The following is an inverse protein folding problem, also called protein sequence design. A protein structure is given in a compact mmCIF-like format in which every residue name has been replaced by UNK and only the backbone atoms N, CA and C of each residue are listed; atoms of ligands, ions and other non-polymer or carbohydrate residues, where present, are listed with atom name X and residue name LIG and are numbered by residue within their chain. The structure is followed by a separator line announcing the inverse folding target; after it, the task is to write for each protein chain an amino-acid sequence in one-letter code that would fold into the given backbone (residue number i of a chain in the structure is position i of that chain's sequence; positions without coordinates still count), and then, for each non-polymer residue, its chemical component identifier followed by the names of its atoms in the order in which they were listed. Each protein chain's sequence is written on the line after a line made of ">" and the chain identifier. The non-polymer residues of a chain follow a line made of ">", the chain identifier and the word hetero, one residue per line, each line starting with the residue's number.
data_IF_877129512319
#
_entry.id   IF_877129512319
#
_cell.length_a   1.000
_cell.length_b   1.000
_cell.length_c   1.000
_cell.angle_alpha   90.00
_cell.angle_beta   90.00
_cell.angle_gamma   90.00
#
_symmetry.space_group_name_H-M   'P 1'
#
loop_
_entity.id
_entity.type
_entity.pdbx_description
1 polymer ?
#
# COMPACT_ATOMS: atom_id res chain seq x y z
N UNK A 1 -19.32 -0.83 -19.74
CA UNK A 1 -17.73 -0.12 -20.02
C UNK A 1 -16.94 0.66 -19.36
N UNK A 2 -17.50 1.93 -18.66
CA UNK A 2 -16.92 2.84 -18.17
C UNK A 2 -16.08 2.08 -16.81
N UNK A 3 -16.74 1.27 -16.01
CA UNK A 3 -16.29 0.72 -14.71
C UNK A 3 -14.61 -0.05 -15.63
N UNK A 4 -14.53 -0.95 -16.15
CA UNK A 4 -13.25 -1.62 -16.60
C UNK A 4 -12.72 -0.73 -16.99
N UNK A 5 -12.91 0.43 -17.75
CA UNK A 5 -11.62 1.37 -18.10
C UNK A 5 -11.57 2.35 -16.80
N UNK A 6 -11.77 2.73 -15.76
CA UNK A 6 -11.38 2.70 -14.62
C UNK A 6 -10.82 2.25 -13.69
N UNK A 7 -11.24 0.46 -13.42
CA UNK A 7 -10.60 -0.13 -12.61
C UNK A 7 -9.38 -0.55 -13.90
N UNK A 8 -8.74 -0.66 -14.80
CA UNK A 8 -7.54 -0.42 -15.65
C UNK A 8 -6.88 0.73 -15.57
N UNK A 9 -7.27 1.83 -15.19
CA UNK A 9 -6.42 3.04 -15.48
C UNK A 9 -6.14 2.77 -14.15
N UNK A 10 -6.24 2.54 -12.80
CA UNK A 10 -6.11 2.91 -11.46
C UNK A 10 -4.82 1.39 -11.51
N UNK A 11 -5.07 0.56 -11.76
CA UNK A 11 -4.05 -0.91 -12.07
C UNK A 11 -3.17 -0.51 -12.56
N UNK A 12 -3.14 0.12 -14.08
CA UNK A 12 -2.03 0.73 -14.45
C UNK A 12 -0.58 0.42 -14.10
N UNK A 13 -0.10 1.23 -12.99
CA UNK A 13 0.76 1.60 -12.66
C UNK A 13 1.85 0.32 -11.99
N UNK A 14 0.89 -0.47 -11.83
CA UNK A 14 1.94 -1.94 -11.49
C UNK A 14 2.22 -2.49 -13.10
N UNK A 15 2.17 -1.89 -14.26
CA UNK A 15 2.51 -2.38 -15.64
C UNK A 15 4.61 -1.69 -15.84
N UNK A 16 4.09 -0.68 -14.78
CA UNK A 16 5.94 0.26 -14.74
C UNK A 16 6.55 -0.15 -14.13
N UNK A 17 8.10 -0.40 -14.20
CA UNK A 17 8.55 -1.10 -13.56
C UNK A 17 9.29 0.37 -12.53
N UNK A 18 9.17 -0.05 -11.20
CA UNK A 18 9.15 0.59 -10.06
C UNK A 18 10.39 1.55 -10.51
N UNK A 19 11.74 1.19 -11.05
CA UNK A 19 12.40 1.95 -11.78
C UNK A 19 12.20 3.14 -12.34
N UNK A 20 11.79 3.03 -13.50
CA UNK A 20 11.16 3.78 -14.21
C UNK A 20 10.19 4.78 -13.80
N UNK A 21 9.01 4.13 -12.79
CA UNK A 21 8.49 5.10 -12.07
C UNK A 21 9.36 6.45 -11.24
N UNK A 22 10.53 5.75 -10.42
CA UNK A 22 11.37 6.48 -9.50
C UNK A 22 12.11 7.49 -10.61
N UNK A 23 12.45 7.19 -11.43
CA UNK A 23 13.23 8.08 -12.43
C UNK A 23 12.26 8.97 -13.40
N UNK A 24 10.81 9.03 -13.54
CA UNK A 24 10.39 9.81 -13.91
C UNK A 24 10.03 10.50 -12.69
N UNK A 25 9.43 10.25 -11.71
CA UNK A 25 9.46 11.18 -10.46
C UNK A 25 10.62 12.18 -10.32
N UNK A 26 11.59 11.87 -10.10
CA UNK A 26 12.64 12.10 -9.53
C UNK A 26 12.83 13.88 -10.96
N UNK A 27 12.54 13.10 -11.98
CA UNK A 27 12.77 13.76 -13.39
C UNK A 27 12.31 15.40 -13.15
N UNK A 28 10.16 14.83 -13.28
CA UNK A 28 9.72 15.29 -13.66
C UNK A 28 8.94 16.34 -12.37
N UNK A 29 8.76 15.58 -11.30
CA UNK A 29 8.10 15.83 -9.87
C UNK A 29 9.03 16.87 -8.75
N UNK A 30 10.39 15.95 -8.97
CA UNK A 30 11.45 16.90 -8.13
C UNK A 30 12.03 18.36 -9.22
N UNK A 31 12.78 17.59 -10.20
CA UNK A 31 13.32 18.56 -11.03
C UNK A 31 12.67 19.81 -11.58
N UNK A 32 11.69 19.15 -12.01
CA UNK A 32 10.92 20.09 -13.05
C UNK A 32 10.19 21.44 -12.05
N UNK A 33 9.77 20.93 -11.24
CA UNK A 33 7.82 21.17 -10.10
C UNK A 33 8.90 21.48 -8.62
N UNK A 34 10.35 21.61 -8.69
CA UNK A 34 11.48 21.70 -7.23
C UNK A 34 10.02 21.14 -6.34
N UNK A 35 9.59 19.81 -6.49
CA UNK A 35 8.88 19.35 -5.23
C UNK A 35 10.01 18.95 -4.18
N UNK A 36 9.77 19.45 -2.53
CA UNK A 36 10.53 18.52 -1.94
C UNK A 36 10.64 17.10 -1.28
N UNK A 37 11.75 16.27 -1.16
CA UNK A 37 12.30 15.16 -1.02
C UNK A 37 10.64 14.59 -0.50
N UNK A 38 10.13 14.57 0.87
CA UNK A 38 9.16 14.27 1.58
C UNK A 38 8.07 14.16 0.87
N UNK A 39 7.64 15.08 0.18
CA UNK A 39 5.75 14.81 -0.83
C UNK A 39 6.37 14.15 -1.62
N UNK A 40 7.68 14.19 -2.23
CA UNK A 40 7.74 13.05 -3.30
C UNK A 40 7.68 12.10 -3.19
N UNK A 41 8.39 11.07 -2.23
CA UNK A 41 8.55 10.30 -1.26
C UNK A 41 6.96 9.79 -1.33
N UNK A 42 6.32 10.42 -0.78
CA UNK A 42 4.51 10.32 0.04
C UNK A 42 3.91 10.24 -1.47
N UNK A 43 3.96 10.63 -2.40
CA UNK A 43 3.19 10.66 -4.09
C UNK A 43 3.46 9.21 -4.57
N UNK A 44 4.99 9.29 -4.59
CA UNK A 44 5.34 7.79 -5.09
C UNK A 44 5.02 6.87 -4.77
N UNK A 45 5.17 7.04 -3.41
CA UNK A 45 4.78 5.65 -2.56
C UNK A 45 3.07 5.56 -2.52
N UNK A 46 2.30 6.55 -2.38
CA UNK A 46 0.84 6.30 -2.92
C UNK A 46 0.56 5.77 -4.20
N UNK A 47 0.85 5.99 -5.10
CA UNK A 47 0.78 5.49 -6.72
C UNK A 47 0.86 4.05 -6.65
N UNK A 48 2.02 3.94 -6.41
CA UNK A 48 2.51 2.43 -6.26
C UNK A 48 1.47 1.23 -5.11
N UNK A 49 1.17 2.16 -4.43
CA UNK A 49 -0.05 1.18 -3.11
C UNK A 49 -1.22 1.31 -3.52
N UNK A 50 -1.56 2.27 -4.47
CA UNK A 50 -3.09 2.22 -4.77
C UNK A 50 -3.49 0.55 -5.86
N UNK A 51 -2.76 0.72 -6.91
CA UNK A 51 -3.22 -0.41 -7.72
C UNK A 51 -3.79 -2.19 -6.28
N UNK A 52 -2.73 -1.86 -5.59
CA UNK A 52 -2.69 -3.36 -4.56
C UNK A 52 -3.99 -2.93 -3.84
N UNK A 53 -4.30 -1.90 -2.84
CA UNK A 53 -5.40 -1.54 -2.27
C UNK A 53 -6.73 -1.78 -2.95
N UNK A 54 -6.73 -1.38 -4.40
CA UNK A 54 -8.14 -1.61 -5.17
C UNK A 54 -8.28 -3.12 -5.59
N UNK A 55 -7.00 -3.68 -5.74
CA UNK A 55 -7.25 -4.81 -5.86
C UNK A 55 -7.87 -5.59 -4.84
N UNK A 56 -7.40 -5.96 -3.63
CA UNK A 56 -7.87 -6.26 -1.77
C UNK A 56 -9.21 -6.06 -1.83
N UNK A 57 -9.82 -4.69 -2.08
CA UNK A 57 -10.70 -3.66 -1.61
C UNK A 57 -11.87 -4.19 -2.21
N UNK A 58 -11.53 -4.62 -3.71
CA UNK A 58 -12.57 -4.76 -5.03
C UNK A 58 -12.64 -6.63 -4.98
N UNK A 59 -11.72 -7.23 -4.31
CA UNK A 59 -11.89 -8.54 -4.03
C UNK A 59 -13.15 -8.85 -2.64
N UNK A 60 -12.56 -7.81 -1.72
CA UNK A 60 -13.64 -7.72 -0.65
C UNK A 60 -15.13 -7.77 -0.55
N UNK A 61 -15.19 -6.67 -1.64
CA UNK A 61 -16.69 -6.20 -2.33
C UNK A 61 -17.18 -7.19 -2.92
N UNK A 62 -16.38 -8.05 -3.99
CA UNK A 62 -17.00 -9.22 -4.29
C UNK A 62 -17.60 -10.06 -4.04
N UNK A 63 -16.98 -10.24 -2.58
CA UNK A 63 -17.29 -11.42 -1.72
C UNK A 63 -18.41 -11.05 -0.54
N UNK A 64 -18.90 -9.32 -0.80
CA UNK A 64 -19.90 -9.69 -0.05
C UNK A 64 -21.36 -9.42 -0.73
N UNK A 65 -22.09 -9.79 0.33
CA UNK A 65 -23.61 -10.51 -0.23
C UNK A 65 -24.28 -8.76 -0.13
N UNK A 66 -24.40 -8.34 -1.45
CA UNK A 66 -25.15 -7.26 -1.62
C UNK A 66 -26.99 -7.26 -1.19
N UNK A 67 -27.58 -8.41 -1.01
CA UNK A 67 -28.74 -8.74 -0.89
C UNK A 67 -28.92 -7.44 0.79
N UNK A 68 -28.12 -8.04 1.35
CA UNK A 68 -27.76 -7.29 2.55
C UNK A 68 -28.09 -5.62 2.52
N UNK A 69 -27.37 -5.14 1.58
CA UNK A 69 -27.72 -3.88 0.80
C UNK A 69 -29.32 -3.68 0.65
N UNK A 70 -29.74 -4.13 -0.49
CA UNK A 70 -30.50 -4.28 -0.96
C UNK A 70 -31.88 -4.10 0.00
N UNK A 71 -31.80 -5.35 0.78
CA UNK A 71 -32.51 -5.65 2.37
C UNK A 71 -33.10 -4.22 3.20
N UNK A 72 -31.71 -3.59 3.39
CA UNK A 72 -32.01 -2.44 4.36
C UNK A 72 -32.13 -1.23 3.14
N UNK A 73 -31.89 -0.93 1.86
CA UNK A 73 -33.03 0.19 1.61
C UNK A 73 -34.06 0.30 1.24
N UNK A 74 -34.50 -1.42 1.48
CA UNK A 74 -35.94 -1.82 1.39
C UNK A 74 -36.59 -1.44 2.38
N UNK A 75 -36.19 -1.73 3.84
CA UNK A 75 -36.42 -1.11 5.29
C UNK A 75 -36.53 0.63 5.16
N UNK A 76 -35.98 1.46 4.50
CA UNK A 76 -35.66 2.69 4.00
C UNK A 76 -34.45 3.52 4.80
N UNK A 77 -33.56 2.72 4.69
CA UNK A 77 -32.07 2.89 4.64
C UNK A 77 -31.65 3.60 3.86
N UNK A 78 -30.68 5.22 3.62
CA UNK A 78 -30.30 5.80 2.20
C UNK A 78 -29.26 4.49 1.88
N UNK A 79 -28.86 5.16 0.71
CA UNK A 79 -27.51 4.17 0.31
C UNK A 79 -26.19 4.50 0.96
N UNK A 80 -26.54 5.68 1.36
CA UNK A 80 -25.02 5.93 2.19
C UNK A 80 -25.14 5.60 3.17
N UNK A 81 -26.18 5.72 3.92
CA UNK A 81 -26.29 5.07 5.93
C UNK A 81 -25.91 3.94 5.46
N UNK A 82 -26.23 2.71 4.40
CA UNK A 82 -26.45 1.29 4.02
C UNK A 82 -24.70 1.22 4.13
N UNK A 83 -24.00 2.36 3.42
CA UNK A 83 -22.44 2.00 3.16
C UNK A 83 -21.92 2.14 3.89
N UNK A 84 -22.16 3.17 5.31
CA UNK A 84 -20.96 3.16 6.48
C UNK A 84 -21.34 2.13 7.52
N UNK A 85 -22.65 2.09 7.33
CA UNK A 85 -23.18 0.83 8.62
C UNK A 85 -23.40 -0.14 8.22
N UNK A 86 -23.38 -0.91 7.14
CA UNK A 86 -23.83 -2.05 6.78
C UNK A 86 -22.29 -2.84 5.91
N UNK A 87 -22.25 -1.95 4.72
CA UNK A 87 -20.85 -2.34 3.78
C UNK A 87 -19.73 -1.96 4.58
N UNK A 88 -19.51 -0.91 4.23
CA UNK A 88 -17.66 -0.62 5.15
C UNK A 88 -17.91 -1.94 6.28
N UNK A 89 -18.41 -1.75 7.42
CA UNK A 89 -18.28 -2.58 8.38
C UNK A 89 -17.98 -3.86 8.33
N UNK A 90 -18.56 -4.35 7.30
CA UNK A 90 -18.38 -5.74 6.50
C UNK A 90 -17.26 -5.94 6.04
N UNK A 91 -16.47 -5.31 4.96
CA UNK A 91 -15.55 -5.69 4.34
C UNK A 91 -13.87 -4.66 5.61
N UNK A 92 -14.43 -4.26 6.24
CA UNK A 92 -12.97 -3.84 7.52
C UNK A 92 -12.03 -4.98 7.59
N UNK A 93 -12.48 -6.32 7.57
CA UNK A 93 -10.80 -6.92 7.46
C UNK A 93 -10.43 -6.81 5.97
N UNK A 94 -10.72 -6.96 4.91
CA UNK A 94 -10.79 -6.37 3.16
C UNK A 94 -9.78 -5.33 3.49
N UNK A 95 -10.67 -4.48 4.03
CA UNK A 95 -9.51 -2.57 4.22
C UNK A 95 -8.26 -2.91 5.06
N UNK A 96 -7.81 -3.84 6.03
CA UNK A 96 -6.99 -4.02 6.89
C UNK A 96 -6.04 -4.63 6.06
N UNK A 97 -6.50 -5.53 5.53
CA UNK A 97 -5.83 -6.44 4.42
C UNK A 97 -5.38 -5.49 3.66
N UNK A 98 -5.79 -4.65 2.87
CA UNK A 98 -4.91 -3.77 1.73
C UNK A 98 -3.89 -3.12 2.24
N UNK A 99 -4.21 -2.17 4.00
CA UNK A 99 -4.01 -1.16 4.47
C UNK A 99 -2.30 -1.93 4.36
N UNK A 100 -2.61 -3.41 5.24
CA UNK A 100 -1.08 -3.99 5.74
C UNK A 100 -0.14 -4.33 4.03
N UNK A 101 -0.75 -4.76 3.03
CA UNK A 101 -0.62 -4.91 1.69
C UNK A 101 0.17 -3.53 1.26
N UNK A 102 -0.20 -2.47 1.26
CA UNK A 102 0.31 -1.17 0.52
C UNK A 102 1.15 -0.97 1.94
N UNK A 103 1.71 -1.30 3.05
CA UNK A 103 2.29 -0.97 4.15
C UNK A 103 3.46 -1.37 3.61
N UNK A 104 3.52 -3.05 3.31
CA UNK A 104 4.69 -4.07 3.37
C UNK A 104 5.04 -3.77 2.07
N UNK A 105 4.11 -2.99 0.65
CA UNK A 105 4.74 -3.56 -0.66
C UNK A 105 5.28 -1.62 -0.80
N UNK A 106 5.28 -0.37 0.41
CA UNK A 106 5.95 0.37 0.01
C UNK A 106 7.15 0.31 1.09
N UNK A 107 7.29 -0.29 2.22
CA UNK A 107 8.53 -0.72 2.58
C UNK A 107 9.45 -1.36 1.93
N UNK A 108 8.72 -2.43 0.98
CA UNK A 108 10.08 -3.32 0.33
C UNK A 108 10.41 -2.53 -0.90
N UNK A 109 9.65 -1.16 -1.25
CA UNK A 109 10.55 -0.77 -2.64
C UNK A 109 11.18 0.51 -2.58
N UNK A 110 12.28 -0.28 -2.54
CA UNK A 110 13.56 0.04 -2.70
C UNK A 110 13.99 1.25 -3.90
N UNK A 111 13.65 0.78 -4.95
CA UNK A 111 14.11 1.05 -6.43
C UNK A 111 13.74 2.73 -6.50
N UNK A 112 11.76 2.95 -5.50
CA UNK A 112 11.39 4.22 -6.24
C UNK A 112 12.09 4.89 -5.22
N UNK A 113 12.02 4.75 -3.89
CA UNK A 113 13.11 5.67 -2.90
C UNK A 113 14.61 5.62 -3.12
N UNK A 114 14.70 4.90 -3.85
CA UNK A 114 16.58 5.73 -4.34
C UNK A 114 16.63 6.76 -5.33
N UNK A 115 15.64 6.71 -6.12
CA UNK A 115 15.54 8.08 -6.95
C UNK A 115 15.29 8.83 -5.98
N UNK A 116 14.18 9.64 -5.21
CA UNK A 116 13.55 10.24 -4.63
C UNK A 116 14.62 10.61 -3.25
N UNK A 117 15.15 10.10 -2.52
CA UNK A 117 16.14 10.38 -1.79
C UNK A 117 16.98 11.47 -1.75
N UNK A 118 16.68 12.38 -1.00
CA UNK A 118 17.83 13.40 -1.19
C UNK A 118 18.36 14.16 0.44
N UNK A 119 19.35 15.04 0.13
CA UNK A 119 20.46 15.72 1.70
C UNK A 119 19.28 15.65 2.57
N UNK A 120 19.71 14.67 3.81
CA UNK A 120 18.52 14.76 4.97
C UNK A 120 17.73 13.63 5.32
N UNK A 121 17.44 13.39 3.94
CA UNK A 121 16.25 12.27 3.84
C UNK A 121 16.76 11.05 4.00
N UNK A 122 16.79 10.14 4.39
CA UNK A 122 17.94 9.00 4.46
C UNK A 122 16.49 8.08 4.86
N UNK A 123 16.28 6.62 3.90
CA UNK A 123 15.70 5.50 4.32
C UNK A 123 16.21 4.66 4.10
N UNK A 124 15.69 3.42 5.76
CA UNK A 124 16.39 2.72 6.21
C UNK A 124 16.91 1.66 5.09
N UNK A 125 15.80 1.57 4.02
CA UNK A 125 16.02 0.36 3.50
C UNK A 125 17.50 0.68 2.28
N UNK A 126 17.41 1.90 1.86
CA UNK A 126 18.58 2.41 1.15
C UNK A 126 19.80 2.30 1.95
N UNK A 127 19.84 2.63 3.33
CA UNK A 127 21.06 3.19 4.01
C UNK A 127 21.95 1.10 4.35
N UNK A 128 20.67 0.10 4.22
CA UNK A 128 21.16 -1.17 4.37
C UNK A 128 21.49 -1.69 3.41
N UNK A 129 21.04 -1.02 1.81
CA UNK A 129 21.75 -1.55 0.71
C UNK A 129 23.04 -1.29 0.53
N UNK A 130 23.01 0.36 0.86
CA UNK A 130 24.56 0.48 0.58
C UNK A 130 25.56 0.63 1.82
N UNK A 131 25.18 -0.10 2.96
CA UNK A 131 25.94 -0.23 3.70
C UNK A 131 26.13 -2.23 2.84
N UNK A 132 25.44 -2.97 2.70
CA UNK A 132 25.99 -4.06 2.03
C UNK A 132 26.85 -4.21 0.98
N UNK A 133 26.75 -3.40 0.23
CA UNK A 133 28.00 -2.93 -1.04
C UNK A 133 29.11 -3.10 -0.68
N UNK A 134 29.16 -2.41 0.68
CA UNK A 134 30.64 -1.70 1.01
C UNK A 134 31.26 -2.57 1.97
N UNK A 135 30.43 -3.30 3.00
CA UNK A 135 30.65 -3.63 4.31
C UNK A 135 30.08 -5.18 3.85
N UNK A 136 30.99 -6.22 4.08
CA UNK A 136 30.69 -7.51 4.80
C UNK A 136 30.80 -8.21 5.94
N UNK A 137 30.10 -7.19 6.74
CA UNK A 137 29.61 -8.01 7.88
C UNK A 137 28.59 -8.22 8.33
N UNK A 138 28.53 -9.55 9.78
CA UNK A 138 26.99 -10.11 10.45
C UNK A 138 26.58 -8.99 11.14
N UNK A 139 26.69 -7.71 11.43
CA UNK A 139 25.60 -7.25 11.54
C UNK A 139 24.60 -6.58 10.99
N UNK A 140 24.73 -7.28 9.36
CA UNK A 140 23.37 -6.61 8.55
C UNK A 140 22.61 -7.83 8.54
N UNK A 141 23.44 -8.95 8.64
CA UNK A 141 22.14 -10.33 9.30
C UNK A 141 21.14 -10.01 9.75
N UNK A 142 21.82 -9.43 11.45
CA UNK A 142 21.26 -8.99 12.51
C UNK A 142 20.03 -8.39 12.53
N UNK A 143 20.80 -6.80 11.39
CA UNK A 143 19.67 -5.74 11.14
C UNK A 143 18.49 -6.61 10.10
N UNK A 144 18.94 -7.59 9.52
CA UNK A 144 17.46 -7.62 8.63
C UNK A 144 17.15 -8.59 9.64
N UNK A 145 17.49 -9.75 10.51
CA UNK A 145 16.70 -10.22 11.42
C UNK A 145 15.70 -9.69 12.48
N UNK A 146 16.15 -8.68 12.83
CA UNK A 146 15.55 -7.17 13.84
C UNK A 146 14.27 -6.81 12.82
N UNK A 147 14.25 -6.44 11.71
CA UNK A 147 13.58 -5.95 10.35
C UNK A 147 12.13 -7.28 10.30
N UNK A 148 12.79 -8.10 10.05
CA UNK A 148 11.78 -9.47 9.82
C UNK A 148 11.20 -9.48 10.81
N UNK A 149 11.55 -9.66 12.19
CA UNK A 149 10.48 -9.98 13.39
C UNK A 149 10.28 -8.75 13.67
N UNK A 150 10.29 -7.27 13.61
CA UNK A 150 9.82 -6.43 13.79
C UNK A 150 8.36 -6.20 12.89
N UNK A 151 8.48 -6.54 11.54
CA UNK A 151 7.50 -6.61 10.39
C UNK A 151 6.68 -7.66 10.50
N UNK A 152 7.19 -8.87 11.57
CA UNK A 152 5.90 -10.16 11.81
C UNK A 152 5.41 -9.61 13.03
N UNK A 153 5.85 -9.33 13.62
CA UNK A 153 5.58 -8.47 15.39
C UNK A 153 4.42 -7.58 14.82
N UNK A 154 4.44 -6.67 13.51
CA UNK A 154 3.49 -5.65 13.11
C UNK A 154 2.31 -6.18 12.67
N UNK A 155 2.20 -7.31 12.09
CA UNK A 155 1.49 -8.31 11.14
C UNK A 155 0.92 -8.71 12.18
N UNK A 156 1.33 -9.89 13.10
CA UNK A 156 0.34 -10.47 14.03
C UNK A 156 -0.14 -9.54 15.19
N UNK A 157 0.19 -8.29 14.98
CA UNK A 157 -0.67 -7.28 16.18
C UNK A 157 -1.50 -6.73 14.89
N UNK A 158 -1.99 -6.51 13.65
CA UNK A 158 -2.67 -6.04 12.92
C UNK A 158 -3.70 -7.61 13.08
N UNK A 159 -3.39 -8.08 12.74
CA UNK A 159 -3.97 -9.57 12.62
C UNK A 159 -5.23 -10.09 13.86
N UNK A 160 -4.62 -10.09 14.73
CA UNK A 160 -5.17 -9.75 16.52
C UNK A 160 -6.15 -8.32 16.82
N UNK A 161 -5.92 -7.63 16.34
CA UNK A 161 -7.00 -6.28 16.12
C UNK A 161 -7.69 -6.11 15.54
N UNK A 162 -7.88 -6.65 14.02
CA UNK A 162 -8.34 -6.74 13.23
C UNK A 162 -9.43 -7.85 12.93
N UNK A 163 -8.80 -8.61 13.32
CA UNK A 163 -9.76 -10.10 13.89
C UNK A 163 -9.61 -11.31 12.10
N UNK A 164 -8.75 -10.90 11.42
CA UNK A 164 -8.68 -11.32 10.28
C UNK A 164 -8.51 -12.79 10.31
N UNK A 165 -8.23 -13.73 11.12
CA UNK A 165 -8.51 -15.10 11.41
C UNK A 165 -9.71 -15.89 11.55
N UNK A 166 -10.90 -15.12 10.80
CA UNK A 166 -12.34 -15.42 10.08
C UNK A 166 -12.31 -15.75 8.81
N UNK A 167 -11.23 -15.48 7.66
CA UNK A 167 -11.20 -15.30 6.55
C UNK A 167 -10.52 -16.77 6.08
N UNK A 168 -9.94 -17.36 6.64
CA UNK A 168 -9.26 -19.10 6.11
C UNK A 168 -10.42 -19.89 6.63
#
# INVERSE_FOLDING_TARGET
>A
KGKDTIKTVFLSPVLIPCIVLGFIMLRYVVNQYDLAVIPSLLIGHTLLSIPYIMRVITSSLANFDFAVEEAACSLGATRQYTFFHIVLPNIKSGIASACLMAVINSFNNVSLSAFLTGPGVNMRPIEIMGYVEYHFDPTIAALATIMMVATLGVMLLIEKTLGLQSVV
#
